data_IF_518298200684
#
_entry.id   IF_518298200684
#
_cell.length_a   1.000
_cell.length_b   1.000
_cell.length_c   1.000
_cell.angle_alpha   90.00
_cell.angle_beta   90.00
_cell.angle_gamma   90.00
#
_symmetry.space_group_name_H-M   'P 1'
#
loop_
_entity.id
_entity.type
_entity.pdbx_description
1 polymer ?
#
# COMPACT_ATOMS: atom_id res chain seq x y z
N UNK A 1 53.80 -16.37 -9.54
CA UNK A 1 53.03 -16.75 -8.59
C UNK A 1 51.70 -16.08 -7.46
N UNK A 2 52.73 -15.46 -6.80
CA UNK A 2 52.08 -14.04 -6.59
C UNK A 2 50.94 -13.19 -6.49
N UNK A 3 50.89 -12.88 -7.64
CA UNK A 3 49.82 -12.30 -8.13
C UNK A 3 48.73 -13.17 -8.55
N UNK A 4 48.73 -14.19 -8.80
CA UNK A 4 47.47 -14.72 -8.93
C UNK A 4 46.83 -15.33 -7.20
N UNK A 5 47.24 -15.84 -6.49
CA UNK A 5 47.05 -15.74 -5.36
C UNK A 5 46.56 -14.38 -4.53
N UNK A 6 47.12 -12.78 -4.87
CA UNK A 6 46.61 -12.15 -4.06
C UNK A 6 45.25 -11.85 -5.07
N UNK A 7 45.25 -12.09 -6.24
CA UNK A 7 43.85 -11.72 -7.11
C UNK A 7 42.52 -12.67 -6.94
N UNK A 8 43.19 -14.18 -6.03
CA UNK A 8 41.90 -15.19 -5.93
C UNK A 8 41.51 -14.71 -4.37
N UNK A 9 42.51 -14.27 -3.27
CA UNK A 9 41.90 -13.96 -1.88
C UNK A 9 41.07 -12.73 -1.85
N UNK A 10 41.42 -11.59 -3.00
CA UNK A 10 40.64 -10.41 -3.19
C UNK A 10 39.21 -10.89 -3.44
N UNK A 11 39.11 -11.74 -4.37
CA UNK A 11 37.67 -12.43 -4.99
C UNK A 11 36.86 -12.93 -4.24
N UNK A 12 37.10 -14.21 -3.30
CA UNK A 12 37.01 -14.39 -1.93
C UNK A 12 36.32 -13.55 -1.05
N UNK A 13 37.32 -12.65 -0.91
CA UNK A 13 36.77 -11.56 0.22
C UNK A 13 35.39 -10.79 0.12
N UNK A 14 35.55 -10.80 -1.25
CA UNK A 14 34.55 -9.56 -2.21
C UNK A 14 33.67 -10.62 -2.46
N UNK A 15 33.59 -11.71 -2.77
CA UNK A 15 32.01 -12.78 -2.67
C UNK A 15 30.92 -12.79 -1.46
N UNK A 16 30.93 -12.40 -0.42
CA UNK A 16 30.26 -12.35 0.35
C UNK A 16 29.24 -10.66 0.36
N UNK A 17 30.15 -10.02 -0.19
CA UNK A 17 29.25 -8.59 0.00
C UNK A 17 28.17 -8.83 -1.50
N UNK A 18 28.18 -9.44 -2.84
CA UNK A 18 27.49 -9.52 -4.47
C UNK A 18 25.80 -9.91 -3.44
N UNK A 19 26.09 -11.03 -2.32
CA UNK A 19 24.95 -11.31 -1.52
C UNK A 19 23.70 -10.75 -1.09
N UNK A 20 24.64 -9.09 -0.22
CA UNK A 20 24.27 -8.19 0.58
C UNK A 20 23.53 -7.40 -0.83
N UNK A 21 23.84 -7.52 -1.96
CA UNK A 21 22.10 -6.85 -2.58
C UNK A 21 20.78 -7.12 -2.49
N UNK A 22 20.44 -6.26 -1.94
CA UNK A 22 18.83 -6.41 -1.63
C UNK A 22 18.13 -6.50 -2.60
N UNK A 23 16.95 -7.54 -2.74
CA UNK A 23 16.40 -7.83 -3.68
C UNK A 23 15.78 -6.36 -4.48
N UNK A 24 15.53 -5.87 -5.67
CA UNK A 24 15.26 -4.92 -6.14
C UNK A 24 13.94 -4.31 -5.66
N UNK A 25 12.90 -5.59 -5.92
CA UNK A 25 11.66 -5.28 -5.01
C UNK A 25 11.37 -5.12 -3.51
N UNK A 26 12.51 -5.22 -2.80
CA UNK A 26 12.62 -5.07 -1.32
C UNK A 26 13.14 -3.25 -1.38
N UNK A 27 13.72 -3.07 -1.95
CA UNK A 27 14.25 -1.39 -2.35
C UNK A 27 13.21 -0.71 -2.86
N UNK A 28 12.34 -1.07 -4.08
CA UNK A 28 11.49 -0.67 -4.58
C UNK A 28 10.16 0.16 -3.17
N UNK A 29 9.80 -1.19 -2.76
CA UNK A 29 8.84 -0.87 -1.02
C UNK A 29 9.11 -0.38 -0.30
N UNK A 30 10.77 0.10 -0.03
CA UNK A 30 11.28 1.20 1.18
C UNK A 30 11.52 2.28 0.12
N UNK A 31 11.50 2.34 -1.04
CA UNK A 31 11.31 3.99 -2.07
C UNK A 31 9.60 4.42 -1.43
N UNK A 32 8.84 3.74 -1.92
CA UNK A 32 7.34 3.90 -1.87
C UNK A 32 7.01 4.22 -0.40
N UNK A 33 7.46 3.50 0.60
CA UNK A 33 7.16 4.41 2.40
C UNK A 33 8.03 5.51 2.38
N UNK A 34 9.29 5.71 1.97
CA UNK A 34 9.43 7.00 2.60
C UNK A 34 9.04 8.17 1.83
N UNK A 35 8.59 7.86 0.41
CA UNK A 35 7.91 8.83 -0.25
C UNK A 35 6.50 9.37 0.18
N UNK A 36 5.42 7.82 0.35
CA UNK A 36 4.16 8.59 1.23
C UNK A 36 4.80 9.13 2.07
N UNK A 37 5.72 9.08 3.30
CA UNK A 37 5.83 9.96 4.43
C UNK A 37 6.43 11.17 4.15
N UNK A 38 6.98 11.52 2.74
CA UNK A 38 7.12 13.03 2.12
C UNK A 38 5.95 13.58 2.29
N UNK A 39 5.30 12.43 1.14
CA UNK A 39 3.66 13.30 1.45
C UNK A 39 2.93 13.53 2.39
N UNK A 40 3.72 13.00 3.90
CA UNK A 40 2.19 13.42 4.65
C UNK A 40 1.43 12.09 5.16
N UNK A 41 1.48 11.32 4.38
CA UNK A 41 1.18 9.99 5.11
C UNK A 41 1.81 9.32 6.23
N UNK A 42 0.96 8.93 6.85
CA UNK A 42 1.62 7.42 8.01
C UNK A 42 1.62 6.31 7.17
N UNK A 43 2.74 5.16 6.97
CA UNK A 43 2.32 4.42 6.74
C UNK A 43 2.62 3.40 7.36
N UNK A 44 2.23 1.92 7.80
CA UNK A 44 2.05 1.19 8.23
C UNK A 44 2.25 -0.57 8.08
N UNK A 45 2.87 -1.58 7.93
CA UNK A 45 2.02 -3.05 8.11
C UNK A 45 1.15 -3.54 9.32
N UNK A 46 -0.01 -3.92 8.49
CA UNK A 46 -0.94 -4.18 9.90
C UNK A 46 -1.83 -5.26 9.26
N UNK A 47 -1.53 -6.88 10.32
CA UNK A 47 -1.97 -7.95 10.14
C UNK A 47 -3.61 -7.16 10.01
N UNK A 48 -4.81 -7.39 8.94
CA UNK A 48 -5.88 -7.64 8.42
C UNK A 48 -6.58 -8.52 8.94
N UNK A 49 -7.83 -8.60 9.39
CA UNK A 49 -9.14 -9.71 8.81
C UNK A 49 -9.59 -9.28 7.65
N UNK A 50 -10.25 -10.20 6.70
CA UNK A 50 -10.91 -10.10 5.18
C UNK A 50 -11.89 -10.33 5.76
N UNK A 51 -12.96 -10.09 5.22
CA UNK A 51 -14.45 -10.81 5.02
C UNK A 51 -14.34 -12.32 4.57
N UNK A 52 -14.74 -13.09 4.49
CA UNK A 52 -14.97 -14.35 4.09
C UNK A 52 -15.70 -14.19 2.27
N UNK A 53 -16.29 -13.35 2.34
CA UNK A 53 -17.28 -13.10 1.27
C UNK A 53 -16.40 -12.52 0.20
N UNK A 54 -14.75 -12.34 0.27
CA UNK A 54 -14.15 -11.20 -0.80
C UNK A 54 -13.47 -12.55 -1.54
N UNK A 55 -13.79 -12.83 -2.63
CA UNK A 55 -13.02 -13.73 -3.79
C UNK A 55 -11.70 -14.65 -3.61
N UNK A 56 -11.18 -13.05 -3.20
CA UNK A 56 -9.64 -13.29 -2.77
C UNK A 56 -8.94 -12.76 -2.16
N UNK A 57 -8.51 -13.43 -1.10
CA UNK A 57 -8.11 -12.93 0.23
C UNK A 57 -6.92 -12.11 -0.22
N UNK A 58 -6.79 -10.88 0.45
CA UNK A 58 -5.09 -9.82 0.46
C UNK A 58 -4.08 -10.87 1.53
N UNK A 59 -2.95 -10.25 1.43
CA UNK A 59 -1.91 -11.00 1.94
C UNK A 59 -2.04 -9.91 3.18
N UNK A 60 -1.95 -10.37 4.04
CA UNK A 60 -1.34 -10.03 5.59
C UNK A 60 -0.40 -10.63 6.37
N UNK A 61 0.49 -10.00 6.68
CA UNK A 61 0.38 -8.18 6.86
C UNK A 61 0.27 -7.16 5.77
N UNK A 62 -0.89 -6.24 5.39
CA UNK A 62 -0.97 -5.52 4.35
C UNK A 62 -0.31 -3.93 4.72
N UNK A 63 -0.17 -3.63 4.02
CA UNK A 63 0.66 -2.38 3.51
C UNK A 63 -0.94 -1.00 3.68
N UNK A 64 -1.06 -0.21 5.12
CA UNK A 64 -1.61 0.45 5.74
C UNK A 64 -1.34 2.15 4.91
N UNK A 65 -2.02 2.85 4.67
CA UNK A 65 -1.77 4.59 4.22
C UNK A 65 -2.79 5.08 4.82
N UNK A 66 -2.74 5.93 5.70
CA UNK A 66 -3.58 6.63 6.29
C UNK A 66 -3.20 8.84 6.29
N UNK A 67 -4.36 8.72 6.50
CA UNK A 67 -3.90 10.42 6.72
C UNK A 67 -5.05 10.49 8.12
N UNK A 68 -5.07 11.89 8.32
CA UNK A 68 -5.73 12.59 9.35
C UNK A 68 -7.21 13.20 8.59
N UNK A 69 -8.47 12.96 9.32
CA UNK A 69 -9.44 14.20 8.31
C UNK A 69 -9.50 15.05 8.79
N UNK A 70 -9.69 16.13 7.85
CA UNK A 70 -9.58 17.50 8.84
C UNK A 70 -11.29 18.31 8.71
N UNK A 71 -12.12 17.70 8.27
CA UNK A 71 -13.72 17.40 8.45
C UNK A 71 -14.55 17.11 10.13
N UNK A 72 -15.59 17.87 10.14
CA UNK A 72 -16.70 16.98 11.10
C UNK A 72 -17.31 15.75 10.48
N UNK A 73 -16.84 15.25 9.34
CA UNK A 73 -17.59 14.32 8.72
C UNK A 73 -17.44 13.39 10.00
N UNK A 74 -18.57 12.57 10.78
CA UNK A 74 -18.15 11.55 11.77
C UNK A 74 -18.81 10.68 11.29
N UNK A 75 -19.15 10.24 9.63
CA UNK A 75 -19.86 9.16 9.13
C UNK A 75 -18.34 8.44 9.33
N UNK A 76 -18.47 6.95 10.15
CA UNK A 76 -17.44 5.97 9.83
C UNK A 76 -18.18 5.42 8.94
N UNK A 77 -17.29 4.34 7.86
CA UNK A 77 -17.37 3.57 6.81
C UNK A 77 -16.51 2.72 6.26
N UNK A 78 -16.55 2.11 5.37
CA UNK A 78 -15.44 0.65 5.58
C UNK A 78 -16.33 -0.06 4.25
N UNK A 79 -15.31 0.00 2.86
CA UNK A 79 -15.52 -0.45 1.88
C UNK A 79 -14.31 -1.33 0.99
N UNK A 80 -14.63 -2.75 0.77
CA UNK A 80 -13.59 -3.64 0.37
C UNK A 80 -14.06 -3.31 -0.92
N UNK A 81 -12.52 -3.40 -1.89
CA UNK A 81 -12.86 -4.00 -3.32
C UNK A 81 -13.31 -5.67 -3.73
N UNK A 82 -14.38 -5.82 -3.86
CA UNK A 82 -14.60 -6.97 -4.56
C UNK A 82 -14.22 -7.80 -5.60
N UNK A 83 -13.94 -6.71 -6.86
CA UNK A 83 -13.56 -6.62 -8.01
C UNK A 83 -13.16 -5.19 -8.74
N UNK A 84 -12.13 -5.44 -9.30
CA UNK A 84 -11.72 -4.01 -9.61
C UNK A 84 -12.56 -2.87 -9.91
N UNK A 85 -12.91 -1.73 -9.28
CA UNK A 85 -13.68 -0.78 -9.31
C UNK A 85 -15.17 -1.12 -8.46
N UNK A 86 -15.19 -1.80 -7.86
CA UNK A 86 -16.70 -2.34 -7.27
C UNK A 86 -16.50 -3.05 -6.07
N UNK A 87 -16.95 -1.42 -5.26
CA UNK A 87 -17.06 -1.76 -3.94
C UNK A 87 -17.86 -1.97 -3.00
N UNK A 88 -17.30 -2.78 -2.05
CA UNK A 88 -19.14 -3.67 -1.61
C UNK A 88 -18.49 -2.99 0.56
N UNK A 89 -19.86 -2.70 1.00
CA UNK A 89 -19.67 -2.39 2.30
C UNK A 89 -19.84 -4.07 3.08
N UNK A 90 -19.72 -3.90 4.36
CA UNK A 90 -19.50 -4.76 5.34
C UNK A 90 -20.70 -5.63 4.69
N UNK A 91 -22.08 -5.39 4.57
CA UNK A 91 -23.35 -6.00 4.49
C UNK A 91 -23.28 -6.58 2.96
N UNK A 92 -22.23 -6.56 2.19
CA UNK A 92 -21.77 -6.76 0.55
C UNK A 92 -22.95 -6.42 -0.33
N UNK A 93 -23.25 -4.66 0.39
CA UNK A 93 -24.12 -3.87 -0.90
C UNK A 93 -22.76 -2.66 -1.42
N UNK A 94 -23.55 -2.32 -3.28
CA UNK A 94 -22.69 -1.87 -3.48
C UNK A 94 -22.52 -0.08 -2.81
N UNK A 95 -21.27 0.33 -3.01
CA UNK A 95 -21.06 1.79 -2.42
C UNK A 95 -22.41 2.64 -3.08
N UNK A 96 -23.38 3.02 -2.38
CA UNK A 96 -24.00 3.92 -3.03
C UNK A 96 -23.81 5.54 -3.46
N UNK A 97 -23.15 5.72 -2.81
CA UNK A 97 -22.28 7.55 -2.29
C UNK A 97 -21.80 7.73 -3.72
N UNK A 98 -22.42 8.65 -4.67
CA UNK A 98 -21.59 8.82 -5.74
C UNK A 98 -20.08 9.71 -5.75
N UNK A 99 -20.00 10.57 -4.58
CA UNK A 99 -18.72 11.27 -4.60
C UNK A 99 -18.08 10.34 -3.83
N UNK A 100 -18.25 9.52 -2.99
CA UNK A 100 -16.78 8.21 -2.41
C UNK A 100 -16.83 7.64 -3.90
N UNK A 101 -17.78 7.22 -4.76
CA UNK A 101 -17.44 6.47 -5.65
C UNK A 101 -16.60 6.78 -6.78
N UNK A 102 -16.77 7.83 -6.85
CA UNK A 102 -16.33 8.49 -7.98
C UNK A 102 -14.50 8.79 -7.73
N UNK A 103 -14.19 8.52 -6.11
CA UNK A 103 -12.85 8.69 -5.93
C UNK A 103 -12.32 7.21 -5.85
N UNK A 104 -13.19 6.17 -5.53
CA UNK A 104 -12.80 4.71 -5.05
C UNK A 104 -12.66 3.85 -6.61
N UNK A 105 -13.33 4.49 -7.46
CA UNK A 105 -12.74 3.67 -8.95
C UNK A 105 -11.79 4.16 -9.72
N UNK A 106 -11.30 5.29 -9.04
CA UNK A 106 -9.90 5.31 -9.80
C UNK A 106 -8.76 4.91 -9.19
N UNK A 107 -9.02 3.91 -7.98
CA UNK A 107 -7.69 3.51 -7.23
C UNK A 107 -7.60 1.91 -7.62
N UNK A 108 -6.45 1.83 -8.06
CA UNK A 108 -6.31 0.34 -8.76
C UNK A 108 -6.24 -0.96 -8.04
N UNK A 109 -6.65 -1.99 -8.83
CA UNK A 109 -7.17 -3.10 -8.72
C UNK A 109 -6.49 -4.10 -7.60
N UNK A 110 -5.02 -3.51 -7.14
CA UNK A 110 -4.69 -4.05 -5.90
C UNK A 110 -4.91 -3.49 -4.84
N UNK A 111 -5.77 -1.93 -4.78
CA UNK A 111 -6.49 -1.32 -3.10
C UNK A 111 -7.60 -2.51 -2.93
N UNK A 112 -7.61 -3.20 -1.58
CA UNK A 112 -8.53 -3.58 -0.84
C UNK A 112 -9.36 -3.62 -0.22
N UNK A 113 -9.16 -2.47 0.47
CA UNK A 113 -9.94 -2.03 1.44
C UNK A 113 -9.76 -0.71 1.58
N UNK A 114 -10.76 0.43 1.64
CA UNK A 114 -10.78 1.71 2.54
C UNK A 114 -11.79 1.78 3.54
N UNK A 115 -10.78 2.39 4.11
CA UNK A 115 -11.80 2.95 5.44
C UNK A 115 -12.08 4.42 5.89
N UNK A 116 -12.89 5.69 6.66
CA UNK A 116 -12.74 6.32 7.36
C UNK A 116 -13.21 6.40 8.86
N UNK A 117 -12.57 6.16 9.53
CA UNK A 117 -13.39 6.59 10.72
C UNK A 117 -13.70 8.09 11.37
N UNK A 118 -13.67 8.46 12.72
CA UNK A 118 -14.01 9.72 13.06
C UNK A 118 -12.46 10.95 12.77
N UNK A 119 -11.28 10.36 12.77
CA UNK A 119 -9.92 11.08 12.89
C UNK A 119 -9.22 10.98 11.46
N UNK A 120 -9.12 9.44 10.87
CA UNK A 120 -8.41 9.43 10.10
C UNK A 120 -9.31 8.48 8.90
N UNK A 121 -8.51 8.68 7.61
CA UNK A 121 -8.87 7.83 6.40
C UNK A 121 -7.56 7.30 6.23
N UNK A 122 -8.37 5.95 6.06
CA UNK A 122 -7.12 4.45 5.74
C UNK A 122 -7.22 3.80 4.40
N UNK A 123 -6.11 3.31 3.90
CA UNK A 123 -6.00 2.27 2.77
C UNK A 123 -5.38 1.60 2.67
N UNK A 124 -5.74 0.10 2.21
CA UNK A 124 -5.09 -1.05 2.44
C UNK A 124 -4.71 -1.37 1.19
N UNK A 125 -3.19 -1.49 0.69
CA UNK A 125 -2.75 -1.68 -0.83
C UNK A 125 -1.58 -2.73 -0.59
N UNK A 126 -1.45 -3.62 -1.96
CA UNK A 126 -0.78 -4.26 -1.91
C UNK A 126 0.69 -3.80 -2.56
N UNK A 127 0.91 -3.04 -2.29
CA UNK A 127 2.21 -1.98 -2.64
C UNK A 127 2.81 -2.63 -4.02
N UNK A 128 2.19 -2.79 -5.03
CA UNK A 128 1.99 -3.51 -6.27
C UNK A 128 1.88 -2.11 -7.44
N UNK A 129 2.96 -1.37 -7.70
CA UNK A 129 2.86 -0.43 -8.64
C UNK A 129 4.14 0.66 -8.56
N UNK A 130 4.21 1.19 -9.79
CA UNK A 130 4.64 2.66 -9.60
C UNK A 130 4.53 3.95 -9.24
N UNK A 131 5.96 4.46 -8.54
CA UNK A 131 5.16 5.71 -7.74
C UNK A 131 3.92 6.60 -7.97
N UNK A 132 3.90 6.25 -9.13
CA UNK A 132 2.57 7.23 -9.72
C UNK A 132 1.32 7.00 -9.10
N UNK A 133 1.28 5.92 -8.74
CA UNK A 133 0.22 5.02 -8.18
C UNK A 133 -0.08 5.47 -6.47
N UNK A 134 1.02 5.70 -5.83
CA UNK A 134 0.70 6.25 -4.74
C UNK A 134 0.43 7.44 -4.67
N UNK A 135 0.58 8.51 -5.78
CA UNK A 135 0.33 9.85 -5.97
C UNK A 135 -0.92 9.69 -6.18
N UNK A 136 -1.32 9.07 -6.67
CA UNK A 136 -2.86 9.06 -6.84
C UNK A 136 -3.88 8.55 -5.35
N UNK A 137 -3.08 7.60 -5.28
CA UNK A 137 -3.70 7.05 -3.85
C UNK A 137 -3.69 8.64 -2.84
N UNK A 138 -2.68 9.33 -2.54
CA UNK A 138 -2.13 10.21 -1.73
C UNK A 138 -3.45 11.52 -2.06
N UNK A 139 -3.60 11.70 -3.96
CA UNK A 139 -5.05 12.14 -4.25
C UNK A 139 -6.46 11.64 -3.79
N UNK A 140 -6.45 10.56 -3.76
CA UNK A 140 -7.76 10.54 -3.39
C UNK A 140 -7.91 10.42 -1.64
N UNK A 141 -6.52 10.49 -1.05
CA UNK A 141 -7.00 10.07 0.75
C UNK A 141 -7.60 11.98 0.86
N UNK A 142 -6.37 12.43 -0.06
CA UNK A 142 -6.79 14.00 0.34
C UNK A 142 -7.93 14.72 -0.03
N UNK A 143 -8.41 14.02 -1.04
CA UNK A 143 -9.51 14.61 -1.34
C UNK A 143 -11.28 13.98 -0.75
N UNK A 144 -11.09 12.80 0.36
CA UNK A 144 -11.94 12.61 1.26
C UNK A 144 -11.31 12.26 2.78
N UNK A 145 -9.85 12.83 3.04
CA UNK A 145 -10.37 13.29 4.45
C UNK A 145 -10.41 14.50 4.81
#
# INVERSE_FOLDING_TARGET
>A
MTVWIVLSIIGVMLSPLVWLRPSRHQSGRMALRMEARRMGMGMQLTPQEWPHWLAKEPPSPCGQYHRPRRGASTDAWVYWQSEPGIWRNRWREACEDARLLTHLTTLPADVFKVEADNQMIALYWAERGEPEVLQRIDAVLKALA
#
